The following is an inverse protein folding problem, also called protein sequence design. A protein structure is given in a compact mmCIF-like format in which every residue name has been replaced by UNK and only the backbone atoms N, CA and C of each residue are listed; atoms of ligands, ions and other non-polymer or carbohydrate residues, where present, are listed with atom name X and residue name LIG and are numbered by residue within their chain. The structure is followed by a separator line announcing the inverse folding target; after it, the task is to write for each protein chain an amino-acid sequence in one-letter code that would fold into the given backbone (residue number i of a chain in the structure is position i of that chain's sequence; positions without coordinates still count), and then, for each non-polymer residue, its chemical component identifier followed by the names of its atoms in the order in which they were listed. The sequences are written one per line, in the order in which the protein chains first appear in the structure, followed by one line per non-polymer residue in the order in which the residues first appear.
data_IF_881884681012
#
_entry.id   IF_881884681012
#
_cell.length_a   1.000
_cell.length_b   1.000
_cell.length_c   1.000
_cell.angle_alpha   90.00
_cell.angle_beta   90.00
_cell.angle_gamma   90.00
#
_symmetry.space_group_name_H-M   'P 1'
#
loop_
_entity.id
_entity.type
_entity.pdbx_description
1 polymer ?
#
# COMPACT_ATOMS: atom_id res chain seq x y z
N UNK A 1 17.98 0.46 19.22
CA UNK A 1 17.59 -0.88 18.73
C UNK A 1 17.02 -0.12 17.06
N UNK A 2 17.64 -1.47 15.95
CA UNK A 2 17.45 -0.69 14.34
C UNK A 2 15.80 -0.77 14.60
N UNK A 3 15.04 0.29 13.72
CA UNK A 3 13.74 0.47 13.04
C UNK A 3 13.54 -0.84 12.57
N UNK A 4 12.56 -1.20 12.44
CA UNK A 4 11.90 -3.16 11.66
C UNK A 4 11.90 -1.89 10.26
N UNK A 5 12.55 -3.10 9.31
CA UNK A 5 12.24 -2.35 8.11
C UNK A 5 10.94 -2.86 7.67
N UNK A 6 10.62 -1.67 6.62
CA UNK A 6 9.15 -1.64 6.59
C UNK A 6 8.88 -2.61 5.43
N UNK A 7 7.46 -3.09 5.41
CA UNK A 7 7.47 -4.34 3.96
C UNK A 7 7.06 -3.58 2.82
N UNK A 8 7.50 -4.55 1.77
CA UNK A 8 6.98 -3.90 -0.15
C UNK A 8 5.45 -2.76 -0.04
N UNK A 9 4.69 -3.55 0.58
CA UNK A 9 3.91 -2.02 0.99
C UNK A 9 3.57 -0.75 1.45
N UNK A 10 4.19 -1.33 2.54
CA UNK A 10 4.54 -0.38 3.57
C UNK A 10 5.41 0.84 3.17
N UNK A 11 6.37 0.49 2.76
CA UNK A 11 6.89 1.42 1.78
C UNK A 11 5.99 2.26 0.92
N UNK A 12 5.38 1.37 -0.16
CA UNK A 12 4.43 1.71 -1.35
C UNK A 12 3.39 2.97 -1.08
N UNK A 13 3.23 2.86 0.62
CA UNK A 13 1.90 3.52 1.00
C UNK A 13 2.50 4.67 1.40
N UNK A 14 3.71 4.74 1.56
CA UNK A 14 5.03 5.36 2.69
C UNK A 14 4.06 5.61 3.89
N UNK A 15 4.28 4.47 4.79
CA UNK A 15 3.04 4.39 5.88
C UNK A 15 3.69 5.45 6.80
N UNK A 16 5.15 5.91 7.26
CA UNK A 16 5.66 6.73 7.91
C UNK A 16 5.46 8.28 7.92
N UNK A 17 4.68 8.54 6.16
CA UNK A 17 4.35 9.70 5.86
C UNK A 17 3.32 10.64 6.51
N UNK A 18 2.54 10.76 7.83
CA UNK A 18 1.21 11.04 8.37
C UNK A 18 1.54 12.78 8.73
N UNK A 19 1.96 13.44 8.32
CA UNK A 19 2.01 14.54 8.78
C UNK A 19 1.01 15.53 9.74
N UNK A 20 -0.53 14.76 9.31
CA UNK A 20 -1.18 15.48 10.72
C UNK A 20 -1.63 14.45 11.82
N UNK A 21 -0.58 13.42 11.58
CA UNK A 21 -0.62 11.95 12.58
C UNK A 21 -2.36 11.72 12.72
N UNK A 22 -3.50 11.65 11.88
CA UNK A 22 -4.63 10.94 12.06
C UNK A 22 -4.34 9.97 12.24
N UNK A 23 -4.70 9.18 12.97
CA UNK A 23 -5.11 7.47 13.26
C UNK A 23 -5.80 7.07 11.81
N UNK A 24 -6.96 7.42 11.47
CA UNK A 24 -7.55 7.13 10.28
C UNK A 24 -6.63 6.72 8.85
N UNK A 25 -5.99 8.15 8.75
CA UNK A 25 -4.77 8.03 8.01
C UNK A 25 -3.86 7.09 7.81
N UNK A 26 -3.35 6.35 9.30
CA UNK A 26 -2.62 5.47 9.42
C UNK A 26 -3.12 4.31 9.03
N UNK A 27 -4.41 4.38 9.77
CA UNK A 27 -5.30 2.84 9.32
C UNK A 27 -5.58 2.45 7.74
N UNK A 28 -5.56 3.30 7.04
CA UNK A 28 -6.25 3.43 5.80
C UNK A 28 -4.98 2.64 5.05
N UNK A 29 -3.83 3.19 5.36
CA UNK A 29 -2.40 3.03 4.76
C UNK A 29 -2.20 1.22 5.22
N UNK A 30 -2.09 1.50 6.43
CA UNK A 30 -1.47 0.04 6.62
C UNK A 30 -2.31 -0.99 6.17
N UNK A 31 -3.88 -1.01 5.84
CA UNK A 31 -5.19 -1.72 5.24
C UNK A 31 -4.66 -2.03 3.78
N UNK A 32 -4.35 -0.76 2.96
CA UNK A 32 -3.93 -0.66 1.46
C UNK A 32 -2.16 -1.73 1.06
N UNK A 33 -1.51 -1.18 2.27
CA UNK A 33 -0.14 -1.89 2.37
C UNK A 33 -0.35 -3.54 2.41
N UNK A 34 -1.02 -3.81 3.32
CA UNK A 34 -1.41 -5.25 3.41
C UNK A 34 -1.85 -6.41 2.32
N UNK A 35 -2.89 -5.61 1.56
CA UNK A 35 -3.08 -6.09 0.36
C UNK A 35 -1.82 -5.54 -0.83
N UNK A 36 -1.33 -4.54 -1.01
CA UNK A 36 -0.23 -4.53 -1.83
C UNK A 36 1.06 -5.68 -1.27
N UNK A 37 1.08 -5.97 -0.12
CA UNK A 37 2.24 -6.92 0.54
C UNK A 37 1.77 -7.97 -0.32
N UNK A 38 0.45 -8.69 -0.23
CA UNK A 38 -0.42 -9.67 -0.55
C UNK A 38 -0.15 -9.82 -1.94
N UNK A 39 -0.46 -9.04 -2.45
CA UNK A 39 -0.27 -9.08 -3.97
C UNK A 39 1.08 -9.34 -4.83
N UNK A 40 2.34 -8.67 -4.08
CA UNK A 40 3.42 -9.04 -4.14
C UNK A 40 4.41 -9.95 -4.35
N UNK A 41 3.93 -10.64 -3.02
CA UNK A 41 4.04 -11.87 -2.29
C UNK A 41 3.38 -13.10 -4.04
N UNK A 42 2.36 -12.78 -4.01
CA UNK A 42 1.73 -13.50 -5.55
C UNK A 42 2.90 -13.52 -6.52
N UNK A 43 3.15 -12.50 -6.78
CA UNK A 43 4.08 -12.11 -7.59
C UNK A 43 5.19 -12.44 -7.86
N UNK A 44 5.55 -12.50 -6.58
CA UNK A 44 6.57 -13.30 -6.27
C UNK A 44 7.00 -15.12 -6.57
N UNK A 45 5.83 -15.72 -6.13
CA UNK A 45 5.45 -16.80 -6.02
C UNK A 45 5.13 -17.50 -7.07
N UNK A 46 4.52 -16.84 -8.50
CA UNK A 46 3.55 -17.15 -9.60
C UNK A 46 4.43 -17.97 -10.51
N UNK A 47 4.41 -18.74 -11.21
CA UNK A 47 5.41 -19.20 -12.33
C UNK A 47 4.86 -18.70 -13.79
N UNK A 48 3.25 -18.33 -13.70
CA UNK A 48 2.43 -17.78 -14.67
C UNK A 48 2.95 -16.21 -15.19
N UNK A 49 3.47 -16.06 -16.02
CA UNK A 49 3.85 -14.79 -16.71
C UNK A 49 2.52 -13.81 -16.43
N UNK A 50 1.27 -13.98 -16.38
CA UNK A 50 0.04 -13.25 -17.17
C UNK A 50 -0.37 -13.42 -15.64
N UNK A 51 0.14 -14.16 -14.72
CA UNK A 51 -0.27 -13.68 -12.94
C UNK A 51 0.44 -12.58 -12.35
N UNK A 52 1.66 -12.66 -12.93
CA UNK A 52 2.57 -11.73 -12.22
C UNK A 52 1.91 -10.28 -12.93
N UNK A 53 1.82 -10.27 -14.00
CA UNK A 53 1.45 -8.85 -15.00
C UNK A 53 -0.38 -8.81 -14.09
N UNK A 54 -1.07 -9.46 -13.94
CA UNK A 54 -2.15 -8.98 -13.24
C UNK A 54 -1.58 -8.69 -11.52
N UNK A 55 -0.88 -9.65 -10.86
CA UNK A 55 -0.32 -9.26 -9.09
C UNK A 55 0.19 -7.52 -9.62
N UNK A 56 1.18 -7.32 -10.52
CA UNK A 56 1.57 -5.81 -10.53
C UNK A 56 0.91 -4.50 -11.22
N UNK A 57 -0.42 -4.89 -11.89
CA UNK A 57 -1.39 -4.22 -11.96
C UNK A 57 -2.20 -3.60 -10.73
N UNK A 58 -2.45 -4.52 -10.12
CA UNK A 58 -3.37 -4.59 -9.35
C UNK A 58 -2.72 -3.84 -8.36
N UNK A 59 -0.99 -4.28 -7.77
CA UNK A 59 -0.26 -3.18 -6.95
C UNK A 59 -0.53 -1.73 -7.21
N UNK A 60 0.08 -1.16 -8.12
CA UNK A 60 -0.35 -0.01 -9.29
C UNK A 60 -1.66 0.88 -9.14
N UNK A 61 -2.62 -0.05 -9.34
CA UNK A 61 -4.13 0.49 -9.01
C UNK A 61 -4.09 0.60 -7.31
N UNK A 62 -3.92 -0.54 -6.42
CA UNK A 62 -3.74 -0.12 -5.02
C UNK A 62 -3.06 1.62 -4.70
N UNK A 63 -1.64 1.37 -5.04
CA UNK A 63 -1.72 2.54 -4.82
C UNK A 63 -2.01 3.75 -5.09
N UNK A 64 -2.75 4.04 -6.54
CA UNK A 64 -3.74 5.05 -6.92
C UNK A 64 -4.42 5.12 -6.00
N UNK A 65 -5.39 4.10 -5.60
CA UNK A 65 -6.98 3.96 -4.59
C UNK A 65 -6.22 4.56 -3.05
N UNK A 66 -4.89 4.18 -2.79
CA UNK A 66 -4.85 4.45 -1.53
C UNK A 66 -4.53 6.16 -1.30
N UNK A 67 -3.77 6.41 -1.94
CA UNK A 67 -3.72 7.92 -2.69
C UNK A 67 -4.92 8.89 -2.39
N UNK A 68 -6.26 8.53 -3.40
CA UNK A 68 -7.42 9.03 -3.29
C UNK A 68 -8.19 8.74 -1.96
N UNK A 69 -7.99 8.13 -1.80
CA UNK A 69 -8.53 7.52 0.14
C UNK A 69 -8.48 8.21 0.81
N UNK A 70 -6.62 8.63 0.69
CA UNK A 70 -6.44 9.48 2.29
C UNK A 70 -6.78 11.05 1.61
N UNK A 71 -6.62 11.39 0.13
CA UNK A 71 -6.94 12.75 -0.41
C UNK A 71 -8.54 12.80 0.23
N UNK A 72 -9.52 11.64 0.26
CA UNK A 72 -11.12 11.57 0.95
C UNK A 72 -10.98 12.19 2.16
N UNK A 73 -10.18 11.35 3.47
CA UNK A 73 -10.53 11.59 4.49
C UNK A 73 -9.21 12.94 5.03
N UNK A 74 -8.55 13.48 4.45
CA UNK A 74 -8.12 14.65 4.41
C UNK A 74 -8.74 16.14 3.52
N UNK A 75 -9.92 15.32 3.31
CA UNK A 75 -10.69 16.52 2.15
C UNK A 75 -11.11 18.15 3.17
N UNK A 76 -11.27 19.21 3.16
CA UNK A 76 -12.03 19.76 3.68
C UNK A 76 -12.56 20.70 3.05
N UNK A 77 -13.98 21.30 3.10
CA UNK A 77 -14.79 22.23 2.09
C UNK A 77 -14.11 23.95 2.71
#
# INVERSE_FOLDING_TARGET
MPTPELTYGERAVGLTFNPGGSGEVADCKLHFAKLIDQQNELRAACASPEQKRLASVAITELQTAQMWAVKALTWKD
#
